data_IF_511460146865
#
_entry.id   IF_511460146865
#
_cell.length_a   1.000
_cell.length_b   1.000
_cell.length_c   1.000
_cell.angle_alpha   90.00
_cell.angle_beta   90.00
_cell.angle_gamma   90.00
#
_symmetry.space_group_name_H-M   'P 1'
#
loop_
_entity.id
_entity.type
_entity.pdbx_description
1 polymer ?
#
# COMPACT_ATOMS: atom_id res chain seq x y z
N UNK A 1 9.27 5.34 11.34
CA UNK A 1 7.83 5.52 10.55
C UNK A 1 8.23 4.41 9.06
N UNK A 2 6.94 3.94 9.00
CA UNK A 2 6.69 2.94 7.87
C UNK A 2 7.13 3.24 6.36
N UNK A 3 6.28 4.72 6.46
CA UNK A 3 7.26 5.52 5.30
C UNK A 3 9.00 5.94 4.70
N UNK A 4 9.41 6.38 5.82
CA UNK A 4 11.01 6.83 5.52
C UNK A 4 11.30 5.06 4.88
N UNK A 5 11.13 3.88 5.50
CA UNK A 5 11.40 2.26 4.89
C UNK A 5 10.68 2.68 3.54
N UNK A 6 9.85 2.41 3.48
CA UNK A 6 8.89 2.56 1.76
C UNK A 6 9.44 3.79 0.48
N UNK A 7 10.39 4.73 0.90
CA UNK A 7 11.16 5.96 0.04
C UNK A 7 12.40 5.14 -0.24
N UNK A 8 13.19 4.73 0.82
CA UNK A 8 14.34 3.90 0.60
C UNK A 8 14.58 2.59 0.30
N UNK A 9 13.69 1.76 0.24
CA UNK A 9 13.01 0.79 -0.18
C UNK A 9 12.74 1.15 -2.24
N UNK A 10 11.98 1.89 -2.32
CA UNK A 10 11.62 2.13 -3.56
C UNK A 10 13.36 2.93 -4.72
N UNK A 11 13.71 4.04 -3.95
CA UNK A 11 14.84 4.48 -4.45
C UNK A 11 15.64 3.40 -4.48
N UNK A 12 16.04 2.29 -3.86
CA UNK A 12 17.24 1.29 -3.75
C UNK A 12 15.98 -0.03 -4.76
N UNK A 13 15.47 0.00 -5.21
CA UNK A 13 14.47 -1.29 -5.81
C UNK A 13 14.38 -2.44 -5.07
N UNK A 14 14.61 -2.13 -3.15
CA UNK A 14 14.21 -2.92 -2.13
C UNK A 14 15.41 -3.52 -1.87
N UNK A 15 16.76 -2.97 -2.71
CA UNK A 15 17.93 -4.07 -2.41
C UNK A 15 19.30 -2.69 -3.12
N UNK A 16 20.24 -2.30 -1.93
CA UNK A 16 20.99 -1.39 -2.53
C UNK A 16 22.12 -1.88 -3.34
N UNK A 17 22.06 -3.55 -3.39
CA UNK A 17 22.91 -4.12 -5.07
C UNK A 17 22.25 -4.50 -6.25
N UNK A 18 20.84 -4.31 -5.98
CA UNK A 18 20.01 -4.27 -7.12
C UNK A 18 20.54 -2.95 -7.36
N UNK A 19 20.12 -1.46 -6.88
CA UNK A 19 19.83 -0.54 -7.39
C UNK A 19 21.81 -0.53 -7.85
N UNK A 20 22.95 -0.56 -7.57
CA UNK A 20 24.11 -0.70 -7.98
C UNK A 20 24.34 -1.72 -9.22
N UNK A 21 23.46 -3.04 -9.42
CA UNK A 21 23.37 -3.31 -10.78
C UNK A 21 22.82 -2.28 -11.72
N UNK A 22 21.47 -1.62 -11.40
CA UNK A 22 20.70 -1.14 -12.31
C UNK A 22 21.50 0.32 -13.10
N UNK A 23 22.16 0.68 -11.81
CA UNK A 23 22.92 1.78 -12.29
C UNK A 23 24.56 1.12 -13.23
N UNK A 24 25.32 0.45 -12.72
CA UNK A 24 26.08 0.09 -13.49
C UNK A 24 25.64 -0.17 -14.79
N UNK A 25 24.61 -0.74 -15.18
CA UNK A 25 23.85 -0.82 -16.41
C UNK A 25 23.29 0.05 -17.41
N UNK A 26 23.17 1.56 -16.86
CA UNK A 26 22.53 2.76 -17.32
C UNK A 26 21.47 2.82 -17.58
N UNK A 27 20.74 1.74 -16.75
CA UNK A 27 19.15 2.17 -16.68
C UNK A 27 18.65 3.44 -15.67
N UNK A 28 17.80 3.70 -16.40
CA UNK A 28 17.10 5.04 -15.82
C UNK A 28 16.35 4.35 -13.90
N UNK A 29 16.91 5.98 -13.37
CA UNK A 29 16.68 6.16 -11.83
C UNK A 29 15.23 5.81 -12.06
N UNK A 30 14.72 6.20 -10.79
CA UNK A 30 13.26 6.13 -10.21
C UNK A 30 13.46 7.19 -9.63
N UNK A 31 11.90 7.78 -9.69
CA UNK A 31 11.67 9.14 -8.77
C UNK A 31 10.30 8.77 -7.70
N UNK A 32 10.99 9.32 -6.62
CA UNK A 32 9.61 9.02 -5.43
C UNK A 32 9.01 10.26 -5.19
N UNK A 33 7.97 10.68 -5.32
CA UNK A 33 7.08 11.75 -4.25
C UNK A 33 6.51 11.24 -3.36
N UNK A 34 6.76 11.93 -2.10
CA UNK A 34 5.92 11.90 -0.90
C UNK A 34 4.58 12.77 -0.96
N UNK A 35 3.72 12.25 -0.76
CA UNK A 35 2.16 13.29 -0.68
C UNK A 35 1.92 13.00 1.12
N UNK A 36 1.63 14.31 1.39
CA UNK A 36 1.18 14.54 2.92
C UNK A 36 -0.87 14.61 2.44
N UNK A 37 -1.19 14.04 3.85
CA UNK A 37 -2.72 13.55 3.71
C UNK A 37 -3.67 14.84 3.13
N UNK A 38 -3.31 16.52 3.25
CA UNK A 38 -3.66 17.11 3.13
C UNK A 38 -3.90 17.58 1.98
N UNK A 39 -2.71 17.04 1.38
CA UNK A 39 -3.00 17.17 -0.45
C UNK A 39 -3.53 15.92 -0.94
N UNK A 40 -4.23 15.02 -0.29
CA UNK A 40 -5.27 13.86 -1.17
C UNK A 40 -6.79 14.75 -1.34
N UNK A 41 -7.43 15.60 -0.61
CA UNK A 41 -8.32 15.94 -0.55
C UNK A 41 -8.15 16.89 -2.19
N UNK A 42 -7.18 17.64 -2.84
CA UNK A 42 -6.79 17.69 -4.02
C UNK A 42 -7.13 17.63 -5.32
N UNK A 43 -8.17 17.40 -6.13
CA UNK A 43 -8.77 16.53 -6.89
C UNK A 43 -7.81 17.13 -8.25
N UNK A 44 -7.53 17.83 -8.49
CA UNK A 44 -6.46 18.14 -9.67
C UNK A 44 -5.30 18.05 -8.93
N UNK A 45 -4.93 18.16 -8.03
CA UNK A 45 -3.40 17.89 -7.33
C UNK A 45 -3.54 15.94 -7.61
N UNK A 46 -3.83 15.47 -6.95
CA UNK A 46 -3.88 14.02 -7.34
C UNK A 46 -4.01 13.35 -9.01
N UNK A 47 -4.78 13.95 -9.35
CA UNK A 47 -4.93 13.67 -10.71
C UNK A 47 -3.90 13.69 -11.76
N UNK A 48 -3.07 14.64 -11.53
CA UNK A 48 -2.15 15.23 -12.07
C UNK A 48 -0.84 14.18 -11.66
N UNK A 49 -0.95 13.90 -10.42
CA UNK A 49 0.34 13.07 -9.87
C UNK A 49 0.00 11.79 -10.15
N UNK A 50 -1.39 10.53 -10.22
CA UNK A 50 -1.86 9.76 -10.31
C UNK A 50 -1.55 9.37 -11.55
N UNK A 51 -2.10 10.12 -12.56
CA UNK A 51 -1.43 9.91 -14.09
C UNK A 51 -0.21 9.87 -13.99
N UNK A 52 0.74 10.73 -13.74
CA UNK A 52 2.04 9.59 -13.83
C UNK A 52 3.26 9.20 -12.94
N UNK A 53 2.04 8.82 -12.35
CA UNK A 53 2.40 7.10 -11.32
C UNK A 53 2.65 5.88 -11.68
N UNK A 54 3.29 5.45 -11.65
CA UNK A 54 3.83 3.74 -11.83
C UNK A 54 3.81 2.63 -10.76
N UNK A 55 3.94 3.22 -9.44
CA UNK A 55 3.68 2.45 -8.61
C UNK A 55 3.29 3.71 -7.45
N UNK A 56 1.89 3.25 -7.07
CA UNK A 56 1.25 3.71 -6.01
C UNK A 56 1.18 3.02 -4.50
N UNK A 57 2.20 3.79 -3.26
CA UNK A 57 2.38 2.78 -2.20
C UNK A 57 1.53 3.67 -1.10
N UNK A 58 0.49 2.89 -0.38
CA UNK A 58 -0.06 3.40 0.83
C UNK A 58 0.82 3.01 2.05
N UNK A 59 0.76 3.91 2.87
CA UNK A 59 1.53 3.91 4.23
C UNK A 59 1.28 4.83 5.12
N UNK A 60 -0.31 5.50 5.13
CA UNK A 60 -0.89 6.21 6.02
C UNK A 60 -1.51 5.80 6.91
N UNK A 61 -0.98 5.96 7.94
CA UNK A 61 -1.97 5.94 9.13
C UNK A 61 -3.01 7.20 9.05
N UNK A 62 -4.26 6.63 8.94
CA UNK A 62 -5.56 7.85 9.54
C UNK A 62 -5.85 7.72 10.72
N UNK A 63 -6.27 9.32 11.25
CA UNK A 63 -6.92 9.63 12.75
C UNK A 63 -8.89 9.41 12.20
N UNK A 64 -9.07 9.20 10.96
CA UNK A 64 -10.66 9.27 10.65
C UNK A 64 -10.66 7.98 9.53
N UNK A 65 -11.03 6.92 9.68
CA UNK A 65 -11.39 5.84 8.99
C UNK A 65 -12.26 5.39 8.50
N UNK A 66 -13.40 6.78 8.20
CA UNK A 66 -14.75 6.46 8.19
C UNK A 66 -14.75 6.97 6.14
N UNK A 67 -14.24 7.77 5.67
CA UNK A 67 -13.90 7.87 4.46
C UNK A 67 -12.46 7.42 3.53
N UNK A 68 -12.37 6.97 2.50
CA UNK A 68 -11.42 6.57 2.07
C UNK A 68 -10.26 8.15 1.57
N UNK A 69 -9.38 7.91 1.68
CA UNK A 69 -8.35 9.02 0.90
C UNK A 69 -8.38 9.04 -0.21
N UNK A 70 -7.82 8.27 -0.92
CA UNK A 70 -8.09 7.87 -2.41
C UNK A 70 -9.87 7.09 -2.90
N UNK A 71 -10.35 7.77 -3.05
CA UNK A 71 -11.69 7.31 -4.04
C UNK A 71 -11.43 6.48 -5.63
N UNK A 72 -12.46 4.99 -5.48
CA UNK A 72 -11.47 4.04 -6.54
C UNK A 72 -11.90 4.95 -7.83
N UNK A 73 -12.63 5.83 -8.09
CA UNK A 73 -12.70 6.64 -9.21
C UNK A 73 -11.34 7.33 -9.53
N UNK A 74 -10.49 7.96 -8.30
CA UNK A 74 -9.50 8.75 -8.50
C UNK A 74 -8.62 7.32 -9.07
N UNK A 75 -8.26 6.14 -8.57
CA UNK A 75 -8.09 5.40 -8.90
C UNK A 75 -7.92 5.20 -11.08
N UNK A 76 -8.78 5.56 -11.06
CA UNK A 76 -8.82 4.90 -12.81
C UNK A 76 -8.12 6.26 -13.24
N UNK A 77 -7.41 7.11 -12.07
CA UNK A 77 -6.17 8.11 -13.53
C UNK A 77 -4.78 7.32 -13.28
N UNK A 78 -4.67 5.67 -12.41
CA UNK A 78 -3.72 5.69 -12.69
C UNK A 78 -3.34 5.20 -13.95
N UNK A 79 -2.03 4.81 -14.79
CA UNK A 79 -1.99 4.32 -15.89
C UNK A 79 -2.34 2.45 -15.64
N UNK A 80 -2.57 1.82 -16.87
CA UNK A 80 -3.66 0.63 -16.67
C UNK A 80 -2.58 -0.34 -15.79
N UNK A 81 -0.97 0.01 -16.44
CA UNK A 81 0.14 -1.20 -16.07
C UNK A 81 0.50 -0.53 -14.27
N UNK A 82 -0.13 0.12 -13.77
CA UNK A 82 0.30 0.63 -12.10
C UNK A 82 -0.05 -0.24 -11.68
N UNK A 83 0.86 -0.26 -10.25
CA UNK A 83 1.00 -1.37 -9.39
C UNK A 83 0.54 -0.68 -8.09
N UNK A 84 -0.46 -1.10 -7.31
CA UNK A 84 -1.01 -1.21 -6.19
C UNK A 84 -0.44 -1.07 -4.81
N UNK A 85 -0.28 -0.70 -4.10
CA UNK A 85 0.88 -1.28 -3.05
C UNK A 85 0.59 -0.79 -1.52
N UNK A 86 -0.48 -2.04 -1.15
CA UNK A 86 -1.14 -1.07 0.52
C UNK A 86 -0.51 -1.77 1.65
N UNK A 87 0.23 -0.62 2.26
CA UNK A 87 1.35 -1.22 3.18
C UNK A 87 0.56 -1.17 4.85
N UNK A 88 -0.94 -0.57 4.55
CA UNK A 88 -1.45 -0.28 6.13
C UNK A 88 -3.70 -0.88 5.55
N UNK A 89 -2.79 -2.02 5.59
CA UNK A 89 -3.91 -3.29 5.39
C UNK A 89 -5.06 -3.42 6.33
N UNK A 90 -6.08 -2.67 6.48
CA UNK A 90 -7.37 -2.73 7.59
C UNK A 90 -8.38 -3.08 6.77
N UNK A 91 -9.57 -4.38 7.27
CA UNK A 91 -10.60 -4.82 7.02
C UNK A 91 -11.57 -3.76 6.75
N UNK A 92 -12.44 -3.92 5.39
CA UNK A 92 -13.49 -3.20 5.96
C UNK A 92 -15.09 -3.56 6.92
N UNK A 93 -15.10 -2.33 7.64
CA UNK A 93 -16.29 -2.73 8.59
C UNK A 93 -16.92 -1.60 9.06
N UNK A 94 -17.95 -1.90 8.02
CA UNK A 94 -19.51 -1.21 7.67
C UNK A 94 -20.60 -0.98 8.79
N UNK A 95 -20.35 -1.70 9.90
CA UNK A 95 -21.27 -2.17 10.68
C UNK A 95 -21.27 -1.66 12.06
N UNK A 96 -19.93 -1.33 11.84
CA UNK A 96 -19.83 0.00 13.16
C UNK A 96 -20.21 1.30 12.99
N UNK A 97 -19.97 1.80 14.18
CA UNK A 97 -20.35 3.73 14.38
C UNK A 97 -19.14 3.81 14.84
N UNK A 98 -18.27 4.88 14.01
CA UNK A 98 -19.03 4.88 12.77
C UNK A 98 -18.14 3.90 11.79
N UNK A 99 -18.79 3.56 10.60
CA UNK A 99 -17.56 2.78 9.88
C UNK A 99 -16.32 2.84 9.68
N UNK A 100 -15.70 1.88 9.08
CA UNK A 100 -14.51 1.78 8.82
C UNK A 100 -14.68 1.47 7.48
N UNK A 101 -13.99 2.23 6.57
CA UNK A 101 -13.45 2.41 5.12
C UNK A 101 -12.10 1.70 4.84
N UNK A 102 -11.67 1.88 3.48
CA UNK A 102 -10.09 1.58 3.52
C UNK A 102 -9.52 2.84 2.92
N UNK A 103 -8.22 3.28 3.14
CA UNK A 103 -7.49 4.18 2.71
C UNK A 103 -7.32 4.61 0.87
N UNK A 104 -7.30 3.34 0.44
CA UNK A 104 -8.02 3.18 -0.86
C UNK A 104 -8.96 2.25 -1.16
N UNK A 105 -10.52 2.87 -1.96
CA UNK A 105 -11.33 2.52 -2.13
C UNK A 105 -10.88 1.20 -2.90
N UNK A 106 -11.83 0.30 -2.72
CA UNK A 106 -12.23 -1.09 -3.65
C UNK A 106 -10.79 -1.92 -3.77
N UNK A 107 -9.78 -1.85 -3.07
CA UNK A 107 -9.10 -2.74 -3.18
C UNK A 107 -9.10 -4.16 -2.17
N UNK A 108 -8.72 -4.95 -2.51
CA UNK A 108 -8.46 -6.64 -2.01
C UNK A 108 -8.36 -6.48 -0.24
N UNK A 109 -8.44 -7.43 0.13
CA UNK A 109 -7.44 -7.29 1.79
C UNK A 109 -6.83 -8.95 1.72
N UNK A 110 -5.48 -8.79 1.20
CA UNK A 110 -4.60 -10.24 1.36
C UNK A 110 -4.29 -10.17 2.56
N UNK A 111 -3.61 -11.64 2.49
CA UNK A 111 -2.98 -12.34 3.54
C UNK A 111 -1.44 -13.00 3.20
N UNK A 112 -0.91 -13.55 3.71
CA UNK A 112 0.17 -14.11 3.54
C UNK A 112 0.19 -15.11 1.78
N UNK A 113 -1.32 -15.39 1.54
CA UNK A 113 -1.72 -16.43 0.71
C UNK A 113 -2.95 -16.27 0.50
N UNK A 114 -3.38 -15.54 -0.62
CA UNK A 114 -3.14 -14.58 -1.50
C UNK A 114 -2.51 -12.85 -1.34
N UNK A 115 -1.48 -12.35 -1.02
CA UNK A 115 -0.75 -11.38 -1.22
C UNK A 115 -1.20 -10.10 -2.49
N UNK A 116 -1.21 -10.79 -3.94
CA UNK A 116 -1.12 -10.00 -5.05
C UNK A 116 -2.30 -10.89 -5.38
N UNK A 117 -3.18 -9.63 -6.35
CA UNK A 117 -4.06 -9.58 -6.89
C UNK A 117 -3.97 -8.66 -8.06
N UNK A 118 -4.72 -9.48 -9.50
CA UNK A 118 -4.44 -8.87 -10.77
C UNK A 118 -6.28 -8.59 -10.65
N UNK A 119 -6.01 -6.96 -11.89
CA UNK A 119 -7.26 -6.29 -12.22
C UNK A 119 -8.57 -7.41 -12.28
N UNK A 120 -8.27 -8.45 -13.15
CA UNK A 120 -9.19 -9.35 -13.62
C UNK A 120 -9.27 -10.65 -12.66
N UNK A 121 -8.50 -10.51 -11.36
CA UNK A 121 -8.17 -11.92 -10.72
C UNK A 121 -9.81 -12.72 -10.31
N UNK A 122 -10.48 -13.08 -10.06
CA UNK A 122 -11.59 -13.99 -9.53
C UNK A 122 -12.11 -13.88 -7.46
N UNK A 123 -10.90 -13.60 -7.15
CA UNK A 123 -10.92 -13.11 -6.08
C UNK A 123 -10.93 -12.03 -5.76
N UNK A 124 -10.53 -10.79 -6.40
CA UNK A 124 -11.06 -9.22 -6.02
C UNK A 124 -11.60 -9.00 -5.23
N UNK A 125 -12.85 -9.15 -5.69
CA UNK A 125 -13.82 -8.79 -4.63
C UNK A 125 -14.81 -9.67 -3.36
N UNK A 126 -13.99 -10.73 -3.38
CA UNK A 126 -14.19 -11.62 -1.93
C UNK A 126 -14.25 -11.01 -0.83
N UNK A 127 -13.32 -10.15 -0.36
CA UNK A 127 -12.92 -8.97 0.90
C UNK A 127 -13.33 -7.57 0.68
N UNK A 128 -14.58 -7.46 -0.27
CA UNK A 128 -15.01 -6.01 -0.80
C UNK A 128 -16.24 -6.09 -0.53
N UNK A 129 -16.90 -5.90 0.49
CA UNK A 129 -18.51 -5.34 0.68
C UNK A 129 -19.32 -4.78 -0.88
N UNK A 130 -20.40 -5.32 -1.42
CA UNK A 130 -21.04 -5.22 -2.53
C UNK A 130 -21.30 -3.18 -3.01
N UNK A 131 -21.51 -2.93 -1.68
CA UNK A 131 -21.68 -1.56 -1.62
C UNK A 131 -20.33 -0.56 -1.42
N UNK A 132 -19.39 -1.29 -1.69
CA UNK A 132 -18.02 -0.28 -2.10
C UNK A 132 -17.69 -0.45 -3.32
N UNK A 133 -17.30 0.49 -4.33
CA UNK A 133 -16.87 1.02 -5.39
C UNK A 133 -15.86 0.44 -5.76
N UNK A 134 -15.78 -0.37 -6.66
CA UNK A 134 -14.67 -1.44 -7.28
C UNK A 134 -14.44 -1.40 -8.84
N UNK A 135 -14.79 -0.73 -9.36
CA UNK A 135 -15.05 -0.79 -10.89
C UNK A 135 -13.64 -0.56 -11.12
N UNK A 136 -12.83 0.42 -11.17
CA UNK A 136 -11.11 0.85 -11.33
C UNK A 136 -10.40 -0.18 -10.49
N UNK A 137 -9.56 -0.81 -11.27
CA UNK A 137 -8.30 -1.74 -10.52
C UNK A 137 -7.34 -1.78 -11.75
N UNK A 138 -6.34 -1.78 -10.03
CA UNK A 138 -5.10 -2.29 -10.78
C UNK A 138 -3.79 -3.37 -10.12
N UNK A 139 -2.66 -3.43 -10.59
CA UNK A 139 -2.10 -4.98 -9.69
C UNK A 139 -2.22 -4.36 -8.53
N UNK A 140 -2.40 -5.17 -7.39
CA UNK A 140 -2.28 -4.90 -6.16
C UNK A 140 -1.88 -5.73 -5.41
N UNK A 141 -0.58 -5.32 -4.31
CA UNK A 141 -0.31 -5.95 -3.89
C UNK A 141 -0.56 -5.55 -2.14
N UNK A 142 -1.04 -6.44 -1.30
CA UNK A 142 -1.87 -6.03 0.01
C UNK A 142 -1.96 -7.23 1.22
N UNK A 143 -1.27 -7.15 2.03
CA UNK A 143 -0.96 -7.94 3.52
C UNK A 143 -1.32 -7.54 4.27
N UNK A 144 -2.20 -8.02 5.31
CA UNK A 144 -2.35 -7.81 6.35
C UNK A 144 -0.78 -8.52 7.47
N UNK A 145 -0.39 -9.54 7.32
CA UNK A 145 0.58 -10.19 7.95
C UNK A 145 1.70 -10.41 7.51
N UNK A 146 2.28 -9.14 7.32
CA UNK A 146 3.57 -8.89 6.21
C UNK A 146 4.92 -9.27 7.58
N UNK A 147 4.82 -9.14 8.92
CA UNK A 147 5.80 -10.57 9.44
C UNK A 147 6.35 -12.06 9.17
N UNK A 148 5.01 -12.31 8.40
CA UNK A 148 5.04 -13.70 7.86
C UNK A 148 5.86 -13.79 6.87
N UNK A 149 5.91 -12.48 6.26
CA UNK A 149 7.18 -12.65 4.86
C UNK A 149 8.64 -13.28 5.25
N UNK A 150 9.09 -12.39 6.17
CA UNK A 150 10.60 -12.80 6.65
C UNK A 150 10.28 -12.96 8.19
N UNK A 151 9.89 -14.05 8.95
CA UNK A 151 9.23 -14.48 10.03
C UNK A 151 10.80 -14.47 10.65
N UNK A 152 11.82 -15.20 10.49
CA UNK A 152 13.11 -15.22 11.15
C UNK A 152 13.77 -13.74 11.30
N UNK A 153 13.56 -13.04 10.39
CA UNK A 153 14.26 -11.91 10.89
C UNK A 153 12.97 -10.53 11.88
N UNK A 154 11.74 -10.90 11.70
CA UNK A 154 10.42 -9.93 12.38
C UNK A 154 10.83 -10.68 13.55
N UNK A 155 10.82 -11.66 13.77
CA UNK A 155 10.71 -12.41 15.11
C UNK A 155 12.17 -11.99 15.83
N UNK A 156 13.67 -12.09 15.64
CA UNK A 156 14.26 -11.65 16.05
C UNK A 156 14.21 -10.11 16.83
N UNK A 157 13.87 -9.64 15.82
CA UNK A 157 13.62 -8.05 16.02
C UNK A 157 12.51 -7.68 17.18
N UNK A 158 11.77 -8.42 17.28
CA UNK A 158 10.42 -8.44 18.13
C UNK A 158 11.13 -9.22 19.26
N UNK A 159 12.00 -10.25 19.61
CA UNK A 159 12.73 -10.48 20.62
C UNK A 159 13.26 -9.27 21.06
N UNK A 160 14.35 -8.90 20.61
CA UNK A 160 15.21 -7.98 20.87
C UNK A 160 14.06 -6.44 21.87
N UNK A 161 13.55 -5.97 21.30
CA UNK A 161 12.49 -4.81 21.77
C UNK A 161 12.07 -5.38 22.74
N UNK A 162 11.07 -6.74 22.74
CA UNK A 162 10.47 -7.27 24.40
C UNK A 162 11.42 -7.69 24.94
N UNK A 163 12.87 -8.08 24.78
CA UNK A 163 13.20 -8.14 26.27
C UNK A 163 13.69 -7.92 27.21
N UNK A 164 14.04 -6.22 26.90
CA UNK A 164 13.43 -4.91 28.70
C UNK A 164 12.39 -5.31 29.10
N UNK A 165 10.85 -5.23 28.95
CA UNK A 165 9.87 -6.14 29.22
C UNK A 165 9.51 -7.70 29.77
N UNK A 166 10.60 -8.25 29.75
CA UNK A 166 10.58 -9.32 29.96
C UNK A 166 11.35 -9.37 31.15
N UNK A 167 12.66 -8.78 31.86
CA UNK A 167 13.19 -8.69 32.60
C UNK A 167 12.80 -8.17 34.15
N UNK A 168 11.25 -7.40 34.31
CA UNK A 168 10.87 -7.01 35.15
C UNK A 168 10.06 -7.45 36.59
#
# INVERSE_FOLDING_TARGET
>A
MVGKHAVEAATQYGSIRRSRDFGDRGLSGVEVTVIGRELTGSETYMRQKLTATEVLIDVTQRSDPTRPLIPNERIGHLPSHAVVCDLVVDPYVLQSDPPTERSLEGIPRGDLDPFKFLPNDPAWTKTIPASIPSKHRRATATCSSRPGVHPKEYTARYGELLLPCSTA
#
